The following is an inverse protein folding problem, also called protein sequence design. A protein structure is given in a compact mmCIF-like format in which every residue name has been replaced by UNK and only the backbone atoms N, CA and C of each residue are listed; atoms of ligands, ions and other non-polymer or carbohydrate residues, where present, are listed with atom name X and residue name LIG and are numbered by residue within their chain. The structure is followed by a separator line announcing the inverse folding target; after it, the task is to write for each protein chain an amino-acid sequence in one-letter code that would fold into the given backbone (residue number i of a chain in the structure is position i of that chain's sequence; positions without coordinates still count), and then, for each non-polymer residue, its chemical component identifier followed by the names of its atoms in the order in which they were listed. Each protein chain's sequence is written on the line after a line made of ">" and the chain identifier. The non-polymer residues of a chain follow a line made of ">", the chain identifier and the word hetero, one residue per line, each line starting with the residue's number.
data_IF_624836457522
#
_entry.id   IF_624836457522
#
_cell.length_a   1.000
_cell.length_b   1.000
_cell.length_c   1.000
_cell.angle_alpha   90.00
_cell.angle_beta   90.00
_cell.angle_gamma   90.00
#
_symmetry.space_group_name_H-M   'P 1'
#
loop_
_entity.id
_entity.type
_entity.pdbx_description
1 polymer ?
#
# COMPACT_ATOMS: atom_id res chain seq x y z
N UNK A 1 9.47 -1.12 40.99
CA UNK A 1 10.22 -1.88 39.84
C UNK A 1 9.23 -1.28 37.92
N UNK A 2 9.39 -0.40 37.89
CA UNK A 2 8.55 0.51 36.38
C UNK A 2 9.32 -0.26 35.70
N UNK A 3 9.12 -1.03 35.09
CA UNK A 3 9.59 -1.51 33.48
C UNK A 3 9.26 -0.28 32.71
N UNK A 4 9.96 0.42 32.31
CA UNK A 4 9.63 1.54 31.27
C UNK A 4 9.88 0.34 29.78
N UNK A 5 8.85 0.36 29.41
CA UNK A 5 8.15 -0.16 28.27
C UNK A 5 8.96 1.02 27.01
N UNK A 6 9.72 1.70 26.85
CA UNK A 6 10.15 2.04 26.21
C UNK A 6 10.59 1.49 24.69
N UNK A 7 9.71 1.82 23.69
CA UNK A 7 9.59 1.22 22.49
C UNK A 7 11.48 1.33 21.73
N UNK A 8 11.98 0.28 21.48
CA UNK A 8 13.44 0.45 20.84
C UNK A 8 13.42 1.81 19.48
N UNK A 9 14.02 2.24 19.72
CA UNK A 9 14.50 3.02 18.57
C UNK A 9 14.28 2.73 17.34
N UNK A 10 13.35 3.25 16.40
CA UNK A 10 12.66 2.43 15.29
C UNK A 10 13.98 2.30 14.68
N UNK A 11 14.46 1.54 14.23
CA UNK A 11 15.43 1.36 12.82
C UNK A 11 14.91 1.27 11.54
N UNK A 12 14.90 2.70 10.92
CA UNK A 12 14.55 3.08 9.76
C UNK A 12 14.82 2.05 8.51
N UNK A 13 15.58 1.13 8.67
CA UNK A 13 15.86 -0.04 7.99
C UNK A 13 14.92 -1.36 8.13
N UNK A 14 14.92 -1.71 9.21
CA UNK A 14 13.96 -2.98 9.61
C UNK A 14 12.63 -3.17 8.96
N UNK A 15 12.70 -4.04 8.68
CA UNK A 15 11.16 -4.44 8.20
C UNK A 15 9.89 -4.31 9.35
N UNK A 16 8.80 -4.67 9.18
CA UNK A 16 7.64 -4.57 10.28
C UNK A 16 7.68 -5.92 10.77
N UNK A 17 8.03 -7.06 10.25
CA UNK A 17 8.31 -8.40 10.81
C UNK A 17 10.17 -8.64 11.60
N UNK A 18 11.06 -7.19 11.87
CA UNK A 18 11.99 -7.79 12.36
C UNK A 18 11.96 -8.42 13.75
N UNK A 19 11.12 -8.33 15.00
CA UNK A 19 10.86 -8.96 16.01
C UNK A 19 10.84 -10.80 15.29
N UNK A 20 9.99 -10.80 14.50
CA UNK A 20 9.83 -12.53 14.29
C UNK A 20 11.32 -12.80 13.54
N UNK A 21 12.32 -11.89 12.52
CA UNK A 21 13.22 -11.77 11.99
C UNK A 21 14.24 -12.46 12.75
N UNK A 22 14.34 -11.59 14.05
CA UNK A 22 15.72 -11.42 15.28
C UNK A 22 14.89 -12.92 15.76
N UNK A 23 13.74 -13.62 16.15
CA UNK A 23 13.60 -14.38 17.04
C UNK A 23 13.76 -15.91 16.01
N UNK A 24 14.05 -15.86 14.74
CA UNK A 24 14.35 -17.18 13.77
C UNK A 24 16.43 -17.19 14.19
N UNK A 25 16.73 -16.12 13.82
CA UNK A 25 18.03 -15.72 14.05
C UNK A 25 18.59 -16.06 15.49
N UNK A 26 17.96 -15.82 16.39
CA UNK A 26 18.31 -16.35 17.80
C UNK A 26 18.04 -18.07 17.79
N UNK A 27 17.00 -18.65 17.67
CA UNK A 27 16.72 -19.93 17.59
C UNK A 27 17.85 -21.08 16.88
N UNK A 28 18.44 -20.60 15.72
CA UNK A 28 19.20 -20.94 14.73
C UNK A 28 20.59 -20.60 15.34
N UNK A 29 20.94 -19.71 16.00
CA UNK A 29 22.17 -19.73 16.67
C UNK A 29 22.72 -20.23 18.02
N UNK A 30 23.20 -20.73 18.37
CA UNK A 30 23.99 -20.63 20.01
C UNK A 30 24.24 -19.90 20.73
N UNK A 31 23.54 -18.47 20.46
CA UNK A 31 23.75 -17.28 21.20
C UNK A 31 22.50 -17.75 22.26
N UNK A 32 22.66 -18.11 23.18
CA UNK A 32 21.37 -18.48 24.50
C UNK A 32 21.55 -17.42 25.37
N UNK A 33 22.60 -16.56 25.26
CA UNK A 33 23.44 -15.46 25.61
C UNK A 33 22.76 -14.12 26.05
N UNK A 34 22.26 -13.43 24.90
CA UNK A 34 21.30 -12.23 24.84
C UNK A 34 20.34 -12.24 25.74
N UNK A 35 20.42 -11.29 26.91
CA UNK A 35 18.75 -10.80 27.33
C UNK A 35 18.48 -10.19 26.08
N UNK A 36 17.25 -10.94 25.88
CA UNK A 36 15.75 -9.87 24.73
C UNK A 36 15.69 -9.02 26.11
N UNK A 37 15.19 -7.47 25.78
CA UNK A 37 14.29 -6.67 26.89
C UNK A 37 12.94 -6.76 26.10
N UNK A 38 12.89 -7.75 25.04
CA UNK A 38 11.37 -7.52 24.87
C UNK A 38 10.70 -9.06 24.67
N UNK A 39 9.92 -9.60 25.35
CA UNK A 39 9.12 -10.72 25.52
C UNK A 39 8.30 -11.05 24.58
N UNK A 40 7.91 -10.39 24.09
CA UNK A 40 7.10 -11.11 22.35
C UNK A 40 8.20 -11.95 21.65
N UNK A 41 9.10 -11.20 21.43
CA UNK A 41 11.06 -11.95 20.94
C UNK A 41 11.14 -12.54 21.69
N UNK A 42 11.18 -12.90 22.76
CA UNK A 42 11.67 -14.44 23.78
C UNK A 42 10.68 -15.13 23.50
N UNK A 43 9.14 -14.99 23.66
CA UNK A 43 8.66 -15.90 23.28
C UNK A 43 8.69 -16.65 22.26
N UNK A 44 8.71 -15.76 20.94
CA UNK A 44 8.63 -16.20 19.53
C UNK A 44 9.86 -17.25 19.24
N UNK A 45 10.74 -16.80 20.53
CA UNK A 45 12.27 -17.66 20.11
C UNK A 45 11.95 -18.92 21.24
N UNK A 46 11.28 -19.33 22.16
CA UNK A 46 10.94 -20.64 23.09
C UNK A 46 9.90 -20.91 22.13
N UNK A 47 8.84 -20.25 21.18
CA UNK A 47 8.01 -21.54 20.74
C UNK A 47 8.91 -22.01 19.64
N UNK A 48 9.88 -20.93 18.78
CA UNK A 48 10.53 -21.55 17.16
C UNK A 48 11.32 -22.66 18.11
N UNK A 49 12.47 -22.96 19.19
CA UNK A 49 12.84 -23.73 20.04
C UNK A 49 11.76 -24.90 20.73
N UNK A 50 10.72 -25.31 20.73
CA UNK A 50 9.87 -25.96 21.28
C UNK A 50 9.47 -26.43 20.50
N UNK A 51 9.18 -25.82 19.57
CA UNK A 51 7.46 -25.89 18.48
C UNK A 51 6.31 -26.50 18.93
N UNK A 52 6.24 -26.17 20.50
CA UNK A 52 4.83 -26.23 21.37
C UNK A 52 3.73 -25.58 20.67
N UNK A 53 2.90 -26.19 20.16
CA UNK A 53 1.81 -25.20 19.22
C UNK A 53 0.56 -25.26 20.22
N UNK A 54 0.99 -25.80 21.68
CA UNK A 54 -0.33 -26.12 22.60
C UNK A 54 -0.25 -24.95 23.95
N UNK A 55 1.44 -24.48 24.05
CA UNK A 55 2.59 -23.50 24.96
C UNK A 55 1.87 -22.20 23.93
N UNK A 56 2.05 -22.23 22.62
CA UNK A 56 1.95 -20.66 22.77
C UNK A 56 0.70 -20.98 20.87
N UNK A 57 -0.31 -20.91 21.24
CA UNK A 57 -1.71 -20.94 20.36
C UNK A 57 -1.46 -20.08 19.61
N UNK A 58 -1.45 -18.24 20.28
CA UNK A 58 -1.71 -17.39 19.50
C UNK A 58 -0.40 -17.18 18.36
N UNK A 59 0.94 -17.52 18.36
CA UNK A 59 2.17 -17.42 17.97
C UNK A 59 1.65 -18.06 17.08
N UNK A 60 1.41 -19.17 17.03
CA UNK A 60 1.37 -20.91 15.89
C UNK A 60 -0.12 -20.13 15.22
N UNK A 61 -0.53 -19.30 15.63
CA UNK A 61 -1.81 -19.37 14.68
C UNK A 61 -1.34 -17.79 13.76
N UNK A 62 -0.73 -16.94 14.66
CA UNK A 62 -0.06 -15.57 13.79
C UNK A 62 1.04 -16.46 12.38
N UNK A 63 1.35 -16.90 12.97
CA UNK A 63 2.69 -18.24 12.28
C UNK A 63 1.83 -18.35 10.97
N UNK A 64 0.74 -19.30 11.22
CA UNK A 64 0.20 -20.11 9.91
C UNK A 64 -0.85 -18.74 8.87
N UNK A 65 -1.09 -17.94 9.56
CA UNK A 65 -1.59 -16.45 8.56
C UNK A 65 -0.59 -15.80 8.00
N UNK A 66 0.67 -15.64 8.80
CA UNK A 66 1.94 -15.05 7.80
C UNK A 66 2.18 -15.91 6.66
N UNK A 67 2.22 -17.39 7.15
CA UNK A 67 3.00 -18.46 5.95
C UNK A 67 1.80 -18.52 4.88
N UNK A 68 0.36 -18.38 5.18
CA UNK A 68 -0.47 -19.06 4.28
C UNK A 68 -0.37 -17.27 3.49
N UNK A 69 -0.21 -16.30 3.49
CA UNK A 69 -0.39 -14.97 2.76
C UNK A 69 -1.69 -14.77 1.93
N UNK A 70 -2.28 -15.48 2.27
CA UNK A 70 -3.89 -15.12 2.20
C UNK A 70 -4.56 -13.73 2.13
N UNK A 71 -6.08 -14.10 1.84
CA UNK A 71 -6.76 -12.78 1.76
C UNK A 71 -6.72 -12.54 3.24
N UNK A 72 -7.13 -13.37 4.55
CA UNK A 72 -7.39 -12.64 5.88
C UNK A 72 -6.35 -12.27 6.20
N UNK A 73 -4.96 -12.73 5.50
CA UNK A 73 -3.77 -11.84 5.88
C UNK A 73 -3.55 -9.97 5.27
N UNK A 74 -3.84 -10.45 4.11
CA UNK A 74 -3.83 -8.66 3.09
C UNK A 74 -5.65 -8.12 3.91
N UNK A 75 -6.66 -8.68 4.66
CA UNK A 75 -7.18 -7.45 5.29
C UNK A 75 -6.91 -7.24 6.57
N UNK A 76 -6.09 -8.06 7.59
CA UNK A 76 -5.89 -7.98 8.55
C UNK A 76 -4.66 -6.81 8.31
N UNK A 77 -3.84 -6.97 8.10
CA UNK A 77 -2.32 -5.98 7.64
C UNK A 77 -3.25 -4.57 7.17
N UNK A 78 -4.36 -4.92 6.47
CA UNK A 78 -4.93 -3.05 5.68
C UNK A 78 -5.55 -2.40 7.18
N UNK A 79 -6.24 -3.04 7.57
CA UNK A 79 -6.82 -2.66 8.81
C UNK A 79 -6.14 -2.62 10.12
N UNK A 80 -5.23 -2.68 10.51
CA UNK A 80 -3.96 -2.69 10.95
C UNK A 80 -3.47 -1.27 10.82
N UNK A 81 -3.33 -1.19 9.59
CA UNK A 81 -2.57 -0.03 9.11
C UNK A 81 -3.36 1.10 8.82
N UNK A 82 -4.60 1.36 8.59
CA UNK A 82 -5.64 2.54 8.90
C UNK A 82 -6.05 2.91 10.39
N UNK A 83 -5.54 2.05 11.07
CA UNK A 83 -5.74 2.17 12.78
C UNK A 83 -7.01 1.99 13.29
N UNK A 84 -7.64 0.91 12.84
CA UNK A 84 -8.42 0.21 13.97
C UNK A 84 -8.03 -0.79 15.05
N UNK A 85 -8.35 -0.72 15.80
CA UNK A 85 -8.21 -1.22 17.16
C UNK A 85 -8.12 -2.88 16.80
N UNK A 86 -7.88 -4.23 17.51
CA UNK A 86 -7.77 -5.54 17.55
C UNK A 86 -9.28 -5.91 17.74
N UNK A 87 -9.79 -5.60 18.53
CA UNK A 87 -11.61 -5.55 18.77
C UNK A 87 -12.39 -5.63 17.45
N UNK A 88 -11.82 -4.40 16.81
CA UNK A 88 -12.43 -4.53 15.61
C UNK A 88 -12.27 -5.57 14.50
N UNK A 89 -10.73 -5.32 14.11
CA UNK A 89 -10.22 -6.26 13.21
C UNK A 89 -10.66 -7.34 13.37
N UNK A 90 -10.71 -8.55 14.48
CA UNK A 90 -10.78 -9.63 15.03
C UNK A 90 -12.56 -9.65 14.37
N UNK A 91 -13.08 -9.24 14.60
CA UNK A 91 -14.57 -9.52 14.57
C UNK A 91 -14.35 -9.19 13.03
N UNK A 92 -14.07 -8.68 12.07
CA UNK A 92 -13.56 -8.67 10.75
C UNK A 92 -13.22 -10.11 9.99
N UNK A 93 -12.26 -10.08 10.49
CA UNK A 93 -11.56 -11.27 9.78
C UNK A 93 -11.45 -12.39 10.64
N UNK A 94 -12.54 -12.82 11.71
CA UNK A 94 -13.08 -14.31 12.07
C UNK A 94 -11.77 -14.64 13.34
N UNK A 95 -11.27 -13.89 13.87
CA UNK A 95 -10.05 -14.12 14.92
C UNK A 95 -10.21 -13.54 16.00
N UNK A 96 -9.19 -13.90 16.94
CA UNK A 96 -9.34 -13.38 18.26
C UNK A 96 -8.23 -12.08 18.42
N UNK A 97 -8.90 -11.21 19.51
CA UNK A 97 -7.92 -9.85 19.53
C UNK A 97 -6.47 -10.39 19.88
N UNK A 98 -6.26 -11.58 21.00
CA UNK A 98 -5.15 -11.63 21.22
C UNK A 98 -3.92 -12.06 20.21
N UNK A 99 -4.79 -13.07 18.82
CA UNK A 99 -3.82 -13.31 17.54
C UNK A 99 -3.60 -11.98 16.93
N UNK A 100 -4.43 -11.10 16.73
CA UNK A 100 -4.38 -10.13 16.02
C UNK A 100 -2.92 -8.75 16.78
N UNK A 101 -2.83 -8.69 17.80
CA UNK A 101 -1.96 -8.48 18.71
C UNK A 101 -1.14 -9.04 18.64
N UNK A 102 -0.64 -10.18 18.61
CA UNK A 102 0.52 -11.04 18.35
C UNK A 102 1.12 -10.54 17.37
N UNK A 103 0.28 -10.81 15.97
CA UNK A 103 0.66 -10.53 14.61
C UNK A 103 1.21 -9.35 14.35
N UNK A 104 0.62 -8.14 14.71
CA UNK A 104 1.46 -6.91 14.59
C UNK A 104 2.34 -6.87 15.27
N UNK A 105 2.80 -6.77 16.35
CA UNK A 105 3.97 -6.83 17.10
C UNK A 105 4.90 -7.78 16.99
N UNK A 106 4.94 -9.35 16.03
CA UNK A 106 5.74 -9.75 15.72
C UNK A 106 5.74 -9.81 14.14
N UNK A 107 5.14 -9.92 13.12
CA UNK A 107 5.39 -9.53 12.00
C UNK A 107 4.64 -8.87 11.15
N UNK A 108 3.73 -7.43 11.74
CA UNK A 108 3.56 -6.30 11.25
C UNK A 108 3.70 -5.42 12.42
N UNK A 109 4.64 -5.18 12.76
CA UNK A 109 5.01 -3.65 13.85
C UNK A 109 4.98 -2.13 12.85
N UNK A 110 3.92 -1.73 12.99
CA UNK A 110 3.44 -0.95 12.21
C UNK A 110 2.76 0.02 13.19
N UNK A 111 1.89 0.34 14.10
CA UNK A 111 1.52 1.00 14.63
C UNK A 111 2.10 2.09 15.50
N UNK A 112 3.21 1.84 15.65
CA UNK A 112 4.44 2.76 16.31
C UNK A 112 4.28 4.65 15.64
N UNK A 113 3.79 5.02 16.96
CA UNK A 113 3.99 6.62 16.72
C UNK A 113 4.52 7.57 16.10
N UNK A 114 5.75 7.24 16.20
CA UNK A 114 7.14 7.43 14.81
C UNK A 114 7.34 7.45 13.91
N UNK A 115 6.44 6.04 13.13
CA UNK A 115 6.53 5.54 11.88
C UNK A 115 6.77 6.64 10.66
N UNK A 116 7.46 7.19 9.87
CA UNK A 116 7.32 7.84 8.91
C UNK A 116 6.47 7.34 7.88
N UNK A 117 5.54 8.36 7.06
CA UNK A 117 5.09 7.39 6.02
C UNK A 117 5.43 7.32 4.92
N UNK A 118 6.83 7.72 4.50
CA UNK A 118 7.33 6.98 3.01
C UNK A 118 7.85 5.61 3.80
N UNK A 119 8.36 4.94 4.90
CA UNK A 119 8.50 4.14 5.33
C UNK A 119 7.63 2.91 5.10
N UNK A 120 6.27 3.56 6.46
CA UNK A 120 5.14 2.38 5.65
C UNK A 120 4.85 2.28 4.38
N UNK A 121 4.69 3.47 3.24
CA UNK A 121 4.41 3.17 1.84
C UNK A 121 5.67 2.13 1.58
N UNK A 122 7.04 2.22 1.64
CA UNK A 122 7.94 1.49 1.39
C UNK A 122 7.40 -0.28 1.62
N UNK A 123 7.12 -0.38 2.91
CA UNK A 123 7.27 -1.52 3.60
C UNK A 123 5.82 -2.32 3.71
N UNK A 124 4.72 -1.52 3.52
CA UNK A 124 3.61 -2.25 3.41
C UNK A 124 2.98 -2.05 1.98
N UNK A 125 3.38 -1.19 1.15
CA UNK A 125 2.98 -1.40 -0.15
C UNK A 125 3.59 -1.61 -1.51
N UNK A 126 5.15 -1.19 -0.63
CA UNK A 126 6.37 -1.65 -1.99
C UNK A 126 6.26 -0.07 -3.17
N UNK A 127 6.67 -0.25 -3.95
CA UNK A 127 7.13 0.54 -5.22
C UNK A 127 5.77 0.60 -6.07
N UNK A 128 4.19 1.19 -5.95
CA UNK A 128 3.68 1.03 -7.14
C UNK A 128 3.17 2.17 -7.66
N UNK A 129 3.87 2.81 -7.28
CA UNK A 129 4.38 4.35 -8.67
C UNK A 129 4.85 4.05 -9.59
N UNK A 130 6.23 3.27 -9.30
CA UNK A 130 7.46 3.18 -10.29
C UNK A 130 7.50 1.83 -11.37
N UNK A 131 6.67 0.69 -10.66
CA UNK A 131 6.62 -0.70 -11.48
C UNK A 131 5.31 -1.11 -11.31
N UNK A 132 4.22 -0.42 -10.91
CA UNK A 132 3.00 -0.93 -11.07
C UNK A 132 2.80 -1.74 -9.17
N UNK A 133 1.28 -2.70 -8.95
CA UNK A 133 1.41 -3.63 -8.08
C UNK A 133 2.04 -4.69 -8.69
N UNK A 134 3.30 -5.22 -8.26
CA UNK A 134 4.03 -6.31 -8.14
C UNK A 134 3.12 -8.00 -8.42
N UNK A 135 3.04 -8.74 -9.21
CA UNK A 135 1.86 -10.04 -9.24
C UNK A 135 0.99 -10.00 -9.09
N UNK A 136 0.68 -8.55 -8.85
CA UNK A 136 -1.19 -8.29 -8.84
C UNK A 136 -1.65 -8.31 -7.42
N UNK A 137 -1.03 -8.49 -6.08
CA UNK A 137 -1.12 -8.38 -5.28
C UNK A 137 -2.07 -7.13 -4.43
N UNK A 138 -2.99 -8.07 -4.18
CA UNK A 138 -4.40 -7.53 -3.75
C UNK A 138 -3.94 -6.77 -1.74
N UNK A 139 -3.23 -7.44 -1.43
CA UNK A 139 -2.63 -6.77 -0.16
C UNK A 139 -1.81 -5.67 -0.28
N UNK A 140 -1.27 -5.09 -1.67
CA UNK A 140 -0.51 -4.19 -1.65
C UNK A 140 -1.70 -3.19 -2.18
N UNK A 141 -2.57 -2.98 -2.92
CA UNK A 141 -3.62 -2.29 -2.96
C UNK A 141 -4.48 -1.82 -1.71
N UNK A 142 -5.27 -3.05 -0.78
CA UNK A 142 -5.68 -2.81 0.17
C UNK A 142 -4.54 -2.01 1.13
N UNK A 143 -3.71 -2.56 1.12
CA UNK A 143 -2.27 -1.04 1.89
C UNK A 143 -2.43 0.12 1.63
N UNK A 144 -2.24 0.72 0.36
CA UNK A 144 -2.51 1.58 -0.31
C UNK A 144 -3.50 2.51 -0.11
N UNK A 145 -4.82 1.48 0.10
CA UNK A 145 -6.36 2.35 1.07
C UNK A 145 -6.18 2.77 2.01
N UNK A 146 -5.61 1.81 3.19
CA UNK A 146 -5.57 1.82 4.77
C UNK A 146 -4.37 2.94 4.39
N UNK A 147 -3.45 3.60 4.09
CA UNK A 147 -2.30 4.60 3.86
C UNK A 147 -2.98 5.95 3.96
N UNK A 148 -3.84 6.29 2.59
CA UNK A 148 -4.33 7.11 2.13
C UNK A 148 -5.91 7.16 2.38
N UNK A 149 -6.59 6.17 3.11
CA UNK A 149 -7.93 6.69 2.81
C UNK A 149 -8.25 6.48 4.86
N UNK A 150 -9.46 6.51 4.75
CA UNK A 150 -10.15 6.35 6.02
C UNK A 150 -10.73 5.25 5.94
N UNK A 151 -11.08 4.30 7.63
CA UNK A 151 -11.81 3.10 7.39
C UNK A 151 -12.88 2.37 6.43
N UNK A 152 -13.76 3.70 6.37
CA UNK A 152 -15.08 3.36 5.19
C UNK A 152 -14.58 3.13 4.45
N UNK A 153 -13.72 4.03 3.87
CA UNK A 153 -12.98 3.66 2.21
C UNK A 153 -12.71 2.05 2.46
N UNK A 154 -11.66 2.23 2.90
CA UNK A 154 -11.05 0.63 2.88
C UNK A 154 -12.18 -0.41 3.01
N UNK A 155 -13.29 -0.39 3.73
CA UNK A 155 -14.29 -1.42 3.96
C UNK A 155 -14.74 -1.27 2.60
N UNK A 156 -15.32 -0.57 1.71
CA UNK A 156 -16.00 -0.55 0.81
C UNK A 156 -15.07 -1.19 -0.38
N UNK A 157 -14.27 -0.73 -0.76
CA UNK A 157 -12.94 -1.82 -1.08
C UNK A 157 -12.85 -3.16 -0.93
N UNK A 158 -12.75 -3.24 0.22
CA UNK A 158 -12.72 -5.01 0.72
C UNK A 158 -14.29 -5.56 0.37
N UNK A 159 -15.22 -5.33 1.12
CA UNK A 159 -16.43 -5.17 0.53
C UNK A 159 -17.15 -6.08 -0.75
N UNK A 160 -16.66 -5.02 -1.49
CA UNK A 160 -16.71 -4.87 -3.16
C UNK A 160 -15.98 -6.03 -3.90
N UNK A 161 -14.82 -6.35 -3.24
CA UNK A 161 -13.90 -7.65 -3.33
C UNK A 161 -14.76 -9.00 -3.03
N UNK A 162 -15.10 -8.84 -1.98
CA UNK A 162 -15.84 -9.89 -1.75
C UNK A 162 -17.20 -10.67 -2.24
N UNK A 163 -17.92 -9.34 -2.53
CA UNK A 163 -19.20 -9.49 -3.10
C UNK A 163 -18.63 -9.74 -4.53
N UNK A 164 -17.38 -9.93 -5.42
CA UNK A 164 -17.29 -10.48 -6.75
C UNK A 164 -16.46 -11.47 -6.90
N UNK A 165 -15.99 -12.44 -5.42
CA UNK A 165 -15.21 -13.09 -5.81
C UNK A 165 -16.04 -14.94 -5.74
N UNK A 166 -15.76 -15.12 -6.89
CA UNK A 166 -16.35 -16.13 -7.44
C UNK A 166 -15.38 -17.53 -6.90
N UNK A 167 -15.61 -18.94 -6.63
CA UNK A 167 -14.86 -19.86 -6.00
C UNK A 167 -13.85 -20.17 -7.02
N UNK A 168 -14.12 -19.95 -8.36
CA UNK A 168 -13.00 -20.23 -9.75
C UNK A 168 -12.01 -19.41 -9.80
N UNK A 169 -11.93 -18.24 -9.06
CA UNK A 169 -11.00 -16.99 -9.40
C UNK A 169 -9.81 -16.89 -8.59
N UNK A 170 -8.67 -16.83 -9.29
CA UNK A 170 -7.21 -16.60 -9.13
C UNK A 170 -7.45 -15.28 -7.58
N UNK A 171 -7.67 -15.05 -6.45
CA UNK A 171 -7.19 -14.30 -5.34
C UNK A 171 -6.39 -13.19 -6.01
N UNK A 172 -6.30 -11.99 -6.85
CA UNK A 172 -5.49 -11.26 -7.49
C UNK A 172 -7.00 -9.80 -7.41
N UNK A 173 -6.53 -8.53 -8.14
CA UNK A 173 -6.85 -7.22 -8.72
C UNK A 173 -7.90 -7.63 -10.07
N UNK A 174 -7.91 -8.70 -10.52
CA UNK A 174 -9.11 -9.19 -11.71
C UNK A 174 -9.93 -8.99 -11.42
N UNK A 175 -10.38 -9.41 -9.97
CA UNK A 175 -11.90 -9.42 -9.38
C UNK A 175 -12.82 -8.39 -9.46
N UNK A 176 -11.98 -7.26 -9.32
CA UNK A 176 -12.49 -6.01 -8.94
C UNK A 176 -12.87 -5.38 -10.82
N UNK A 177 -12.23 -5.63 -11.82
CA UNK A 177 -12.59 -5.42 -12.85
C UNK A 177 -13.41 -6.66 -13.99
N UNK A 178 -14.35 -7.75 -13.46
CA UNK A 178 -15.01 -8.41 -13.87
C UNK A 178 -15.76 -7.63 -14.99
N UNK A 179 -15.55 -7.93 -16.19
CA UNK A 179 -16.74 -7.50 -17.21
C UNK A 179 -18.28 -7.51 -16.75
N UNK A 180 -18.91 -6.61 -16.08
CA UNK A 180 -20.28 -6.46 -15.97
C UNK A 180 -20.34 -6.43 -14.08
N UNK A 181 -19.33 -6.44 -13.85
CA UNK A 181 -19.13 -6.17 -12.16
C UNK A 181 -19.99 -5.36 -11.47
N UNK A 182 -20.61 -5.13 -10.33
CA UNK A 182 -21.28 -3.99 -9.90
C UNK A 182 -20.14 -3.37 -8.83
N UNK A 183 -18.93 -3.47 -8.77
CA UNK A 183 -17.94 -2.78 -8.64
C UNK A 183 -17.71 -1.15 -9.53
N UNK A 184 -18.42 -0.21 -8.61
CA UNK A 184 -18.31 1.40 -9.20
C UNK A 184 -17.12 1.37 -10.41
N UNK A 185 -17.07 2.23 -11.66
CA UNK A 185 -16.72 2.49 -12.51
C UNK A 185 -14.93 3.15 -12.12
N UNK A 186 -15.22 3.91 -11.25
CA UNK A 186 -14.40 5.38 -10.92
C UNK A 186 -13.38 4.28 -9.65
N UNK A 187 -13.75 3.45 -8.97
CA UNK A 187 -12.90 2.24 -8.39
C UNK A 187 -11.87 1.28 -9.38
N UNK A 188 -13.02 1.01 -10.42
CA UNK A 188 -12.54 -0.10 -11.40
C UNK A 188 -10.94 0.83 -12.52
N UNK A 189 -11.18 1.82 -12.47
CA UNK A 189 -11.16 2.78 -13.08
C UNK A 189 -9.47 3.67 -12.46
N UNK A 190 -9.95 3.72 -11.27
CA UNK A 190 -8.52 3.78 -10.47
C UNK A 190 -7.33 2.21 -10.15
N UNK A 191 -8.22 1.54 -10.22
CA UNK A 191 -7.50 0.21 -9.74
C UNK A 191 -6.58 -0.23 -11.21
N UNK A 192 -7.20 0.18 -12.27
CA UNK A 192 -6.51 0.20 -13.49
C UNK A 192 -5.43 0.42 -13.86
N UNK A 193 -5.51 2.50 -13.49
CA UNK A 193 -4.86 2.96 -13.36
C UNK A 193 -3.79 3.08 -12.30
N UNK A 194 -3.18 1.16 -11.69
CA UNK A 194 -2.61 1.34 -10.32
C UNK A 194 -1.87 -0.12 -11.27
N UNK A 195 -3.12 -0.95 -12.50
CA UNK A 195 -2.28 -2.02 -12.66
C UNK A 195 -1.53 -2.10 -13.85
N UNK A 196 -2.11 -1.27 -14.77
CA UNK A 196 -1.40 -0.49 -16.33
C UNK A 196 -0.06 -0.14 -16.09
N UNK A 197 0.61 -0.64 -17.14
CA UNK A 197 2.25 -0.18 -17.20
C UNK A 197 1.77 1.51 -17.00
N UNK A 198 2.56 2.15 -16.39
CA UNK A 198 2.67 3.70 -16.63
C UNK A 198 2.83 4.04 -18.43
N UNK A 199 1.84 4.35 -18.79
CA UNK A 199 1.64 4.82 -20.32
C UNK A 199 2.24 6.76 -19.99
N UNK A 200 3.34 6.98 -19.43
CA UNK A 200 3.02 8.56 -19.44
C UNK A 200 2.36 8.92 -20.71
N UNK A 201 1.68 10.10 -20.24
CA UNK A 201 1.69 10.69 -21.43
C UNK A 201 2.72 11.11 -22.09
N UNK A 202 2.68 11.13 -23.45
CA UNK A 202 4.19 11.25 -23.89
C UNK A 202 4.79 13.17 -24.05
N UNK A 203 4.17 13.45 -22.96
CA UNK A 203 4.71 15.23 -22.76
C UNK A 203 5.36 15.11 -21.17
N UNK A 204 6.20 16.02 -21.46
CA UNK A 204 7.33 16.74 -20.32
C UNK A 204 6.27 17.94 -19.39
N UNK A 205 4.70 18.43 -19.91
CA UNK A 205 3.61 19.00 -18.80
C UNK A 205 3.20 18.24 -17.26
N UNK A 206 3.37 16.90 -17.32
CA UNK A 206 3.24 15.97 -16.58
C UNK A 206 3.96 16.55 -15.25
N UNK A 207 5.07 16.67 -15.34
CA UNK A 207 6.33 16.89 -14.03
C UNK A 207 6.06 18.59 -13.91
N UNK A 208 5.75 19.61 -14.60
CA UNK A 208 5.31 21.20 -14.49
C UNK A 208 3.91 20.60 -13.66
N UNK A 209 2.53 19.84 -14.06
CA UNK A 209 1.53 19.90 -13.46
C UNK A 209 1.51 19.24 -12.05
N UNK A 210 2.00 18.18 -11.41
CA UNK A 210 2.30 17.81 -10.77
C UNK A 210 2.98 18.92 -9.18
N UNK A 211 3.73 19.89 -10.18
CA UNK A 211 4.79 20.87 -9.17
C UNK A 211 3.64 21.75 -8.63
N UNK A 212 2.36 22.32 -9.82
CA UNK A 212 1.34 23.35 -9.94
C UNK A 212 0.28 22.33 -8.66
N UNK A 213 0.05 21.26 -8.24
CA UNK A 213 -0.93 20.78 -7.75
C UNK A 213 -0.07 20.43 -6.21
N UNK A 214 0.58 20.99 -6.05
CA UNK A 214 1.49 20.73 -4.59
C UNK A 214 1.13 22.57 -4.37
N UNK A 215 1.09 23.62 -5.30
CA UNK A 215 1.04 24.76 -5.37
C UNK A 215 -0.45 25.40 -4.58
N UNK A 216 -1.75 24.10 -5.40
CA UNK A 216 -2.77 24.70 -5.29
C UNK A 216 -3.79 24.23 -3.80
N UNK A 217 -2.94 22.92 -3.54
CA UNK A 217 -3.46 22.49 -2.19
C UNK A 217 -3.65 23.58 -0.78
N UNK A 218 -3.42 24.81 -1.05
CA UNK A 218 -3.52 26.07 0.07
C UNK A 218 -4.73 27.06 -0.37
N UNK A 219 -5.02 26.17 -1.31
CA UNK A 219 -6.09 27.45 -1.92
C UNK A 219 -7.27 27.13 -2.38
N UNK A 220 -8.91 27.44 -2.09
CA UNK A 220 -10.35 26.86 -2.22
C UNK A 220 -10.52 27.06 -3.83
N UNK A 221 -11.26 25.58 -4.06
CA UNK A 221 -11.14 25.44 -6.01
C UNK A 221 -12.48 25.87 -6.33
N UNK A 222 -12.84 26.32 -7.46
CA UNK A 222 -13.90 26.96 -8.27
C UNK A 222 -14.57 25.14 -9.24
N UNK A 223 -15.50 25.14 -9.25
CA UNK A 223 -16.60 24.24 -9.58
C UNK A 223 -15.64 23.26 -11.12
N UNK A 224 -15.06 24.04 -11.63
CA UNK A 224 -14.60 23.83 -13.08
C UNK A 224 -13.46 22.88 -13.31
N UNK A 225 -13.02 22.82 -11.96
CA UNK A 225 -11.71 22.26 -11.79
C UNK A 225 -11.97 20.47 -11.51
N UNK A 226 -13.34 20.11 -11.35
CA UNK A 226 -14.02 19.02 -10.60
C UNK A 226 -14.19 17.63 -11.66
N UNK A 227 -14.26 18.13 -12.76
CA UNK A 227 -14.51 17.44 -13.91
C UNK A 227 -13.06 16.82 -14.84
N UNK A 228 -12.88 14.91 -13.85
CA UNK A 228 -11.64 14.58 -14.09
C UNK A 228 -11.42 13.95 -15.72
N UNK A 229 -9.86 13.36 -16.29
CA UNK A 229 -9.42 13.42 -17.34
C UNK A 229 -10.26 12.30 -18.12
N UNK A 230 -11.50 12.13 -18.27
CA UNK A 230 -12.21 10.71 -19.16
C UNK A 230 -11.69 11.06 -20.50
N UNK A 231 -11.46 9.97 -20.80
CA UNK A 231 -11.41 9.65 -22.57
C UNK A 231 -10.94 8.01 -22.64
N UNK A 232 -12.77 7.37 -21.49
CA UNK A 232 -12.52 5.71 -21.84
C UNK A 232 -11.70 4.87 -21.37
N UNK A 233 -12.34 5.04 -19.94
CA UNK A 233 -12.33 3.82 -18.55
C UNK A 233 -12.60 2.24 -19.03
N UNK A 234 -13.91 2.11 -19.86
CA UNK A 234 -13.96 1.00 -20.56
C UNK A 234 -13.05 0.22 -21.28
N UNK A 235 -12.31 1.08 -22.17
CA UNK A 235 -11.17 0.80 -22.56
C UNK A 235 -9.92 0.28 -21.90
N UNK A 236 -9.54 0.80 -20.87
CA UNK A 236 -8.55 0.73 -19.49
C UNK A 236 -8.66 -0.06 -19.07
N UNK A 237 -10.13 -0.39 -18.28
CA UNK A 237 -11.05 -1.78 -17.31
C UNK A 237 -10.38 -2.66 -18.34
N UNK A 238 -10.86 -2.44 -19.80
CA UNK A 238 -10.94 -3.96 -20.86
C UNK A 238 -9.29 -4.18 -21.29
N UNK A 239 -8.14 -3.59 -21.05
CA UNK A 239 -7.22 -3.64 -21.17
C UNK A 239 -6.37 -4.35 -19.77
N UNK A 240 -6.85 -3.48 -18.68
CA UNK A 240 -6.37 -4.01 -17.41
C UNK A 240 -6.73 -5.24 -17.09
N UNK A 241 -7.84 -5.53 -17.32
CA UNK A 241 -8.45 -7.34 -17.19
C UNK A 241 -7.72 -8.13 -17.52
N UNK A 242 -7.29 -7.67 -19.35
CA UNK A 242 -6.70 -8.55 -19.77
C UNK A 242 -5.39 -9.02 -20.01
N UNK A 243 -4.41 -7.86 -19.52
CA UNK A 243 -3.27 -7.93 -18.75
C UNK A 243 -3.33 -9.14 -17.63
N UNK A 244 -4.07 -8.71 -16.43
CA UNK A 244 -4.21 -9.67 -15.55
C UNK A 244 -4.50 -11.02 -15.67
N UNK A 245 -5.43 -11.09 -16.81
CA UNK A 245 -6.20 -12.69 -16.74
C UNK A 245 -5.55 -13.27 -17.98
N UNK A 246 -4.65 -12.95 -18.93
CA UNK A 246 -4.11 -13.75 -19.62
C UNK A 246 -2.51 -13.57 -19.44
N UNK A 247 -2.17 -13.72 -18.23
CA UNK A 247 -0.59 -13.42 -18.05
C UNK A 247 0.08 -12.48 -19.37
N UNK A 248 0.09 -11.96 -20.41
CA UNK A 248 0.74 -10.86 -21.30
C UNK A 248 1.30 -10.16 -20.34
N UNK A 249 2.79 -10.62 -20.10
CA UNK A 249 3.66 -9.54 -19.94
C UNK A 249 3.90 -8.87 -20.68
N UNK A 250 3.50 -7.58 -20.17
CA UNK A 250 3.96 -6.24 -21.23
C UNK A 250 5.04 -5.83 -21.20
N UNK A 251 5.99 -6.24 -21.89
CA UNK A 251 7.33 -6.15 -22.40
C UNK A 251 7.03 -4.22 -22.56
N UNK A 252 7.94 -3.96 -21.39
CA UNK A 252 8.53 -2.22 -21.03
C UNK A 252 7.91 -1.58 -22.50
N UNK A 253 7.32 -1.18 -23.69
CA UNK A 253 7.45 -0.71 -24.78
C UNK A 253 8.56 0.21 -24.53
N UNK A 254 9.47 -0.25 -25.22
CA UNK A 254 10.72 0.78 -25.26
C UNK A 254 10.33 1.87 -25.97
N UNK A 255 9.11 2.96 -25.21
CA UNK A 255 9.64 4.10 -26.51
C UNK A 255 10.60 4.93 -26.80
N UNK A 256 11.09 4.68 -27.94
CA UNK A 256 12.29 5.46 -28.47
C UNK A 256 12.00 6.98 -28.36
N UNK A 257 12.74 7.80 -26.94
CA UNK A 257 12.34 8.82 -26.43
C UNK A 257 13.11 9.88 -27.05
N UNK A 258 13.59 9.31 -28.74
CA UNK A 258 14.40 10.46 -28.88
C UNK A 258 13.67 11.73 -30.08
N UNK A 259 12.43 12.17 -29.16
CA UNK A 259 11.69 13.03 -30.03
C UNK A 259 12.15 14.42 -29.54
N UNK A 260 13.03 15.40 -30.89
CA UNK A 260 13.40 16.87 -29.69
C UNK A 260 11.79 17.45 -29.58
N UNK A 261 12.07 18.01 -28.53
CA UNK A 261 11.67 18.78 -27.77
C UNK A 261 12.18 20.42 -28.51
N UNK A 262 11.18 20.97 -29.06
CA UNK A 262 11.04 22.17 -29.77
C UNK A 262 11.11 23.80 -28.96
N UNK A 263 10.73 23.48 -27.48
CA UNK A 263 11.34 25.04 -26.42
C UNK A 263 12.28 24.91 -25.60
N UNK A 264 12.68 25.20 -25.00
CA UNK A 264 14.03 25.27 -24.09
C UNK A 264 12.70 25.79 -22.86
N UNK A 265 12.96 24.76 -21.76
CA UNK A 265 12.15 25.02 -20.69
C UNK A 265 12.64 26.22 -20.24
N UNK A 266 13.56 27.04 -20.36
CA UNK A 266 14.23 28.07 -19.81
C UNK A 266 13.29 28.78 -20.39
N UNK A 267 12.44 29.32 -21.65
CA UNK A 267 11.81 30.51 -22.37
C UNK A 267 10.07 30.05 -21.85
N UNK A 268 9.99 29.02 -21.68
CA UNK A 268 8.40 29.16 -20.86
C UNK A 268 9.00 29.62 -19.75
N UNK A 269 9.85 29.55 -18.68
CA UNK A 269 9.44 30.19 -17.54
C UNK A 269 10.18 31.69 -17.82
N UNK A 270 10.42 31.88 -18.59
CA UNK A 270 10.81 33.19 -18.16
C UNK A 270 9.38 34.29 -19.01
N UNK A 271 8.41 33.42 -19.74
CA UNK A 271 7.26 34.21 -20.08
C UNK A 271 6.04 33.47 -18.91
N UNK A 272 6.21 33.08 -18.03
CA UNK A 272 5.12 32.45 -16.91
C UNK A 272 5.78 33.83 -15.52
N UNK A 273 6.89 34.18 -15.27
CA UNK A 273 7.27 35.02 -14.42
C UNK A 273 6.97 36.64 -14.86
N UNK A 274 6.96 36.72 -16.21
CA UNK A 274 6.63 37.85 -17.05
C UNK A 274 4.97 38.45 -16.75
N UNK A 275 3.87 37.20 -17.12
CA UNK A 275 3.00 37.45 -16.91
C UNK A 275 2.19 37.19 -15.18
N UNK A 276 3.16 36.52 -14.62
CA UNK A 276 2.65 37.09 -13.35
C UNK A 276 3.73 38.31 -12.70
N UNK A 277 4.35 38.96 -12.94
CA UNK A 277 4.93 40.34 -12.44
C UNK A 277 3.82 41.62 -13.53
N UNK A 278 3.11 41.00 -14.55
CA UNK A 278 2.21 42.36 -14.84
C UNK A 278 0.60 41.84 -14.11
N UNK A 279 0.39 40.86 -13.09
CA UNK A 279 -0.81 40.17 -12.65
C UNK A 279 -0.49 41.20 -11.04
N UNK A 280 0.67 41.42 -10.56
CA UNK A 280 1.39 42.31 -9.37
C UNK A 280 0.93 44.19 -9.93
N UNK A 281 1.23 44.11 -10.98
CA UNK A 281 1.12 45.48 -11.07
C UNK A 281 0.06 45.78 -11.66
N UNK A 282 -1.06 45.38 -12.15
CA UNK A 282 -2.02 45.68 -12.17
C UNK A 282 -3.09 45.51 -10.95
N UNK A 283 -2.66 44.85 -10.17
CA UNK A 283 -3.86 44.82 -8.62
C UNK A 283 -2.92 46.20 -7.39
N UNK A 284 -2.37 47.13 -8.05
CA UNK A 284 -2.01 48.36 -7.25
C UNK A 284 -2.60 49.39 -8.10
#
# INVERSE_FOLDING_TARGET
>A
MSLTNEPPQLNMFAPPCWRWNTACEISESSLADQILEDQITQDAVDYLKSQDEAQYPEIYEACQIFQEDGLCRAEMEARILVGQSDAEIAVHCDLTQEIVDIYEKLFFSVRHRTTPSDWLLKHTVGPPHFTGFKDHHLRQLWAWFALHGVPEVLDQVIWAYYEELEHTDDTGLSIYLHPGSYVHSDLQAMIADCVTPYFPPLYQWDHVFLRYYQFIQELPISEELQTPPSQNYHNKIKVAYGVLTSGLKVITAVWDCNLPIKESPTEEIENILRMLDLQKTAST
#
